data_IF_104643831185
#
_entry.id   IF_104643831185
#
_cell.length_a   1.000
_cell.length_b   1.000
_cell.length_c   1.000
_cell.angle_alpha   90.00
_cell.angle_beta   90.00
_cell.angle_gamma   90.00
#
_symmetry.space_group_name_H-M   'P 1'
#
loop_
_entity.id
_entity.type
_entity.pdbx_description
1 polymer ?
#
# COMPACT_ATOMS: atom_id res chain seq x y z
N UNK A 1 -30.67 -17.78 -20.38
CA UNK A 1 -30.36 -16.48 -20.05
C UNK A 1 -31.30 -16.37 -19.13
N UNK A 2 -31.18 -16.01 -18.01
CA UNK A 2 -32.42 -15.62 -17.11
C UNK A 2 -32.64 -14.22 -17.18
N UNK A 3 -33.47 -13.62 -18.20
CA UNK A 3 -33.71 -12.13 -17.77
C UNK A 3 -33.76 -11.15 -16.64
N UNK A 4 -34.91 -12.32 -15.57
CA UNK A 4 -34.67 -11.31 -14.27
C UNK A 4 -33.86 -11.00 -13.58
N UNK A 5 -32.78 -12.11 -13.56
CA UNK A 5 -31.02 -12.16 -13.29
C UNK A 5 -30.00 -10.99 -14.04
N UNK A 6 -30.39 -10.92 -15.12
CA UNK A 6 -29.24 -9.45 -15.81
C UNK A 6 -30.26 -8.50 -14.95
N UNK A 7 -31.32 -7.93 -15.18
CA UNK A 7 -32.18 -6.61 -14.95
C UNK A 7 -31.71 -6.57 -13.38
N UNK A 8 -31.64 -7.71 -12.62
CA UNK A 8 -31.18 -7.52 -11.65
C UNK A 8 -29.96 -7.34 -10.80
N UNK A 9 -28.39 -7.74 -11.68
CA UNK A 9 -27.24 -7.70 -11.73
C UNK A 9 -27.30 -5.80 -12.43
N UNK A 10 -27.61 -5.59 -12.89
CA UNK A 10 -27.81 -3.81 -14.14
C UNK A 10 -28.70 -3.19 -12.29
N UNK A 11 -29.33 -3.00 -11.78
CA UNK A 11 -30.09 -2.38 -11.33
C UNK A 11 -29.09 -2.08 -9.59
N UNK A 12 -28.58 -3.26 -9.19
CA UNK A 12 -27.45 -3.98 -8.20
C UNK A 12 -25.86 -2.96 -8.67
N UNK A 13 -25.41 -3.19 -9.56
CA UNK A 13 -24.24 -2.51 -10.18
C UNK A 13 -24.53 -1.00 -10.22
N UNK A 14 -25.87 0.02 -10.81
CA UNK A 14 -26.07 1.09 -10.89
C UNK A 14 -25.94 1.45 -9.54
N UNK A 15 -26.91 0.98 -8.39
CA UNK A 15 -26.56 1.44 -7.13
C UNK A 15 -25.69 1.33 -6.47
N UNK A 16 -24.74 0.26 -6.32
CA UNK A 16 -23.07 0.11 -6.00
C UNK A 16 -22.22 1.46 -6.70
N UNK A 17 -22.62 1.36 -8.21
CA UNK A 17 -21.79 2.48 -8.92
C UNK A 17 -22.18 4.19 -8.26
N UNK A 18 -23.67 4.23 -7.59
CA UNK A 18 -23.72 5.29 -7.39
C UNK A 18 -23.43 5.58 -6.16
N UNK A 19 -23.49 4.56 -5.07
CA UNK A 19 -22.95 4.55 -3.70
C UNK A 19 -21.63 4.64 -3.51
N UNK A 20 -20.70 4.46 -4.30
CA UNK A 20 -19.22 4.23 -4.26
C UNK A 20 -18.84 5.87 -5.10
N UNK A 21 -19.79 6.91 -6.33
CA UNK A 21 -19.64 7.83 -6.24
C UNK A 21 -19.61 9.11 -4.88
N UNK A 22 -20.61 8.64 -4.02
CA UNK A 22 -20.80 9.58 -2.83
C UNK A 22 -20.00 8.76 -1.66
N UNK A 23 -18.78 7.72 -1.28
CA UNK A 23 -18.22 7.18 -0.73
C UNK A 23 -17.22 8.36 -1.08
N UNK A 24 -16.82 8.77 -0.20
CA UNK A 24 -15.32 10.12 -0.73
C UNK A 24 -13.97 8.60 -0.03
N UNK A 25 -14.06 7.80 -1.14
CA UNK A 25 -12.60 7.45 -1.09
C UNK A 25 -11.62 7.64 -1.23
N UNK A 26 -10.74 8.31 -0.12
CA UNK A 26 -9.73 9.78 -0.01
C UNK A 26 -8.75 8.46 -0.48
N UNK A 27 -8.48 8.76 -1.69
CA UNK A 27 -7.07 8.00 -2.62
C UNK A 27 -5.89 8.81 -1.70
N UNK A 28 -5.67 9.90 -1.04
CA UNK A 28 -4.56 10.34 -0.53
C UNK A 28 -4.43 9.86 0.72
N UNK A 29 -4.98 9.09 1.67
CA UNK A 29 -4.63 8.49 2.28
C UNK A 29 -3.57 6.84 1.94
N UNK A 30 -4.07 6.81 0.49
CA UNK A 30 -2.97 5.36 -0.20
C UNK A 30 -1.77 6.14 -0.51
N UNK A 31 -1.90 6.82 -1.59
CA UNK A 31 -1.08 7.87 -1.23
C UNK A 31 0.27 8.60 -0.13
N UNK A 32 -0.49 8.87 0.78
CA UNK A 32 0.25 8.72 1.72
C UNK A 32 1.37 7.96 2.42
N UNK A 33 1.28 6.95 2.79
CA UNK A 33 1.58 5.82 3.54
C UNK A 33 2.92 5.05 2.66
N UNK A 34 2.65 5.00 0.93
CA UNK A 34 3.41 4.89 0.46
C UNK A 34 4.93 5.94 -0.11
N UNK A 35 4.17 7.74 -0.06
CA UNK A 35 5.02 8.62 -0.04
C UNK A 35 6.30 8.78 1.05
N UNK A 36 5.36 8.53 2.34
CA UNK A 36 5.59 8.57 3.23
C UNK A 36 7.09 7.65 3.45
N UNK A 37 6.63 6.47 3.13
CA UNK A 37 7.79 5.48 3.14
C UNK A 37 9.00 5.64 2.38
N UNK A 38 8.79 5.82 1.27
CA UNK A 38 9.80 6.27 -0.25
C UNK A 38 10.64 7.09 0.82
N UNK A 39 9.67 8.58 1.29
CA UNK A 39 10.65 9.58 1.53
C UNK A 39 11.71 9.13 2.70
N UNK A 40 11.64 8.32 3.61
CA UNK A 40 12.28 7.82 5.61
C UNK A 40 13.08 6.68 4.21
N UNK A 41 12.87 6.21 3.36
CA UNK A 41 13.81 5.24 2.26
C UNK A 41 15.17 6.01 1.70
N UNK A 42 14.58 7.27 1.27
CA UNK A 42 15.99 8.26 0.43
C UNK A 42 16.67 9.02 2.05
N UNK A 43 16.18 9.14 3.01
CA UNK A 43 16.68 9.87 3.88
C UNK A 43 17.76 8.77 4.33
N UNK A 44 17.03 7.29 4.79
CA UNK A 44 18.21 6.23 4.96
C UNK A 44 19.47 6.23 3.87
N UNK A 45 18.86 6.05 2.47
CA UNK A 45 20.20 5.99 1.80
C UNK A 45 20.97 7.17 1.58
N UNK A 46 20.42 8.36 2.27
CA UNK A 46 21.48 9.64 2.07
C UNK A 46 21.93 9.86 3.38
N UNK A 47 22.06 9.06 4.34
CA UNK A 47 22.43 8.75 5.71
C UNK A 47 23.83 8.35 5.76
N UNK A 48 24.69 9.31 5.31
CA UNK A 48 26.27 9.45 5.26
C UNK A 48 26.85 8.54 6.80
N UNK A 49 26.40 8.10 7.74
CA UNK A 49 26.30 8.45 9.21
C UNK A 49 26.13 6.51 9.25
N UNK A 50 25.47 5.76 8.19
CA UNK A 50 25.42 4.34 8.11
C UNK A 50 26.25 3.71 7.36
N UNK A 51 27.52 3.34 7.89
CA UNK A 51 28.94 2.64 7.78
C UNK A 51 28.61 1.92 6.06
N UNK A 52 27.54 0.96 6.40
CA UNK A 52 27.46 -0.65 5.99
C UNK A 52 26.06 -0.81 5.25
N UNK A 53 25.97 -0.99 3.63
CA UNK A 53 25.02 -1.42 3.07
C UNK A 53 23.96 -2.59 3.28
N UNK A 54 24.38 -3.57 4.59
CA UNK A 54 24.27 -4.21 5.51
C UNK A 54 23.01 -3.13 6.61
N UNK A 55 23.74 -2.70 7.25
CA UNK A 55 22.97 -1.73 8.03
C UNK A 55 21.47 -0.64 7.27
N UNK A 56 21.67 -0.06 6.04
CA UNK A 56 21.27 0.48 5.17
C UNK A 56 19.81 -0.37 5.15
N UNK A 57 19.98 -1.57 4.62
CA UNK A 57 18.65 -2.49 4.51
C UNK A 57 18.02 -2.71 5.27
N UNK A 58 18.86 -3.01 7.13
CA UNK A 58 17.75 -3.48 8.04
C UNK A 58 17.56 -1.91 8.65
N UNK A 59 17.74 -0.54 8.44
CA UNK A 59 16.40 0.44 8.64
C UNK A 59 15.63 0.41 7.75
N UNK A 60 16.06 0.32 6.58
CA UNK A 60 14.75 0.34 5.46
C UNK A 60 13.36 -0.89 6.28
N UNK A 61 13.87 -2.21 6.02
CA UNK A 61 12.76 -3.22 6.57
C UNK A 61 12.47 -2.71 7.89
N UNK A 62 12.55 -2.22 8.88
CA UNK A 62 12.47 -1.45 9.92
C UNK A 62 11.33 -0.75 9.64
N UNK A 63 11.68 0.42 8.55
CA UNK A 63 10.50 1.22 8.16
C UNK A 63 9.37 0.12 7.66
N UNK A 64 9.24 -0.13 6.73
CA UNK A 64 8.09 -1.35 6.12
C UNK A 64 7.47 -1.98 7.18
N UNK A 65 8.29 -2.21 8.71
CA UNK A 65 7.40 -3.48 9.73
C UNK A 65 6.74 -2.20 10.39
N UNK A 66 7.17 -0.99 10.53
CA UNK A 66 6.68 0.57 11.28
C UNK A 66 4.97 0.57 10.63
N UNK A 67 4.94 0.30 9.41
CA UNK A 67 3.65 0.83 8.39
C UNK A 67 2.85 -0.78 8.24
N UNK A 68 3.25 -1.62 8.74
CA UNK A 68 2.66 -3.04 7.91
C UNK A 68 2.48 -3.67 7.02
N UNK A 69 4.27 -2.87 6.21
CA UNK A 69 4.29 -3.64 5.00
C UNK A 69 5.00 -5.01 4.54
N UNK A 70 4.61 -5.95 4.51
CA UNK A 70 5.47 -6.93 4.44
C UNK A 70 6.42 -6.92 2.76
N UNK A 71 7.73 -6.66 3.79
CA UNK A 71 9.18 -6.69 3.28
C UNK A 71 9.17 -8.12 2.80
N UNK A 72 8.49 -8.96 2.88
CA UNK A 72 9.08 -10.12 2.18
C UNK A 72 9.76 -11.24 3.14
N UNK A 73 9.68 -12.80 3.07
CA UNK A 73 10.17 -13.68 4.35
C UNK A 73 11.74 -13.48 4.01
N UNK A 74 12.26 -13.01 5.45
CA UNK A 74 13.88 -13.06 5.54
C UNK A 74 13.95 -14.15 5.24
N UNK A 75 14.61 -14.40 4.07
CA UNK A 75 15.58 -15.59 3.48
C UNK A 75 17.11 -15.82 4.55
N UNK A 76 17.08 -15.87 5.44
CA UNK A 76 18.16 -15.40 5.99
C UNK A 76 19.27 -16.52 5.32
N UNK A 77 20.18 -15.85 4.95
CA UNK A 77 21.91 -15.71 4.67
C UNK A 77 22.05 -17.51 6.04
N UNK A 78 21.99 -18.52 5.68
CA UNK A 78 22.27 -19.45 6.86
C UNK A 78 23.46 -20.20 6.41
#
# INVERSE_FOLDING_TARGET
MDVKLEIFAGVVSEAIQQAIEYIHIDTDDIHSVALVILGEIKRIIQDETIEDDFFVVEEIVKDFEKYNIDAGIRHDFG
#
